data_IF_823505482969
#
_entry.id   IF_823505482969
#
_cell.length_a   1.000
_cell.length_b   1.000
_cell.length_c   1.000
_cell.angle_alpha   90.00
_cell.angle_beta   90.00
_cell.angle_gamma   90.00
#
_symmetry.space_group_name_H-M   'P 1'
#
loop_
_entity.id
_entity.type
_entity.pdbx_description
1 polymer ?
#
# COMPACT_ATOMS: atom_id res chain seq x y z
N UNK A 1 -18.24 -2.79 10.72
CA UNK A 1 -16.73 -2.70 11.17
C UNK A 1 -16.23 -3.07 10.21
N UNK A 2 -15.23 -2.32 9.71
CA UNK A 2 -14.17 -1.59 8.82
C UNK A 2 -13.55 -3.17 8.98
N UNK A 3 -12.95 -4.15 8.11
CA UNK A 3 -11.90 -5.08 8.16
C UNK A 3 -10.55 -4.40 8.31
N UNK A 4 -9.80 -5.10 9.09
CA UNK A 4 -8.44 -4.52 8.80
C UNK A 4 -7.56 -5.00 7.73
N UNK A 5 -7.52 -4.59 6.65
CA UNK A 5 -6.81 -4.51 4.99
C UNK A 5 -6.88 -3.67 4.73
N UNK A 6 -5.65 -3.75 3.55
CA UNK A 6 -5.63 -3.03 2.45
C UNK A 6 -6.49 -2.23 2.01
N UNK A 7 -7.36 -2.70 1.45
CA UNK A 7 -8.51 -2.18 0.73
C UNK A 7 -9.10 -0.81 1.78
N UNK A 8 -9.36 -1.03 2.98
CA UNK A 8 -10.30 0.01 4.07
C UNK A 8 -9.19 0.73 5.08
N UNK A 9 -7.50 0.73 4.43
CA UNK A 9 -6.48 1.20 4.62
C UNK A 9 -6.04 2.52 4.65
N UNK A 10 -5.90 3.99 5.19
CA UNK A 10 -5.22 5.06 4.82
C UNK A 10 -4.20 5.01 4.00
N UNK A 11 -3.50 4.02 4.18
CA UNK A 11 -2.37 3.75 3.69
C UNK A 11 -2.13 3.42 2.80
N UNK A 12 -3.19 2.57 2.00
CA UNK A 12 -2.97 2.30 0.96
C UNK A 12 -3.29 2.87 -0.41
N UNK A 13 -2.33 2.78 -1.61
CA UNK A 13 -2.44 3.43 -3.06
C UNK A 13 -2.95 2.30 -3.64
N UNK A 14 -3.73 2.78 -4.66
CA UNK A 14 -4.90 1.75 -5.14
C UNK A 14 -4.31 1.77 -6.65
N UNK A 15 -4.03 3.09 -6.64
CA UNK A 15 -3.67 3.73 -8.32
C UNK A 15 -2.15 3.52 -8.61
N UNK A 16 -1.48 3.02 -7.98
CA UNK A 16 0.28 3.02 -8.28
C UNK A 16 1.05 1.52 -8.10
N UNK A 17 1.97 1.30 -8.76
CA UNK A 17 2.84 0.05 -8.94
C UNK A 17 4.33 0.33 -9.21
N UNK A 18 4.92 1.49 -8.56
CA UNK A 18 6.26 1.79 -8.37
C UNK A 18 6.55 2.22 -9.81
N UNK A 19 5.83 2.70 -10.53
CA UNK A 19 5.91 3.58 -11.87
C UNK A 19 5.59 3.02 -13.07
N UNK A 20 4.61 2.14 -13.00
CA UNK A 20 3.57 0.96 -13.36
C UNK A 20 2.48 1.70 -12.79
N UNK A 21 0.74 1.29 -14.00
CA UNK A 21 -0.41 1.06 -13.31
C UNK A 21 -0.55 0.16 -12.25
N UNK A 22 -1.40 0.18 -11.34
CA UNK A 22 -1.59 -0.97 -10.48
C UNK A 22 -2.85 -2.27 -11.38
N UNK A 23 -2.16 -3.23 -11.02
CA UNK A 23 -2.51 -4.55 -11.20
C UNK A 23 -3.52 -5.05 -10.96
N UNK A 24 -4.95 -5.36 -11.52
CA UNK A 24 -6.30 -5.78 -10.97
C UNK A 24 -6.22 -5.25 -9.54
N UNK A 25 -6.39 -5.98 -8.44
CA UNK A 25 -6.51 -5.33 -7.15
C UNK A 25 -5.27 -5.14 -6.30
N UNK A 26 -4.06 -5.19 -7.24
CA UNK A 26 -2.64 -5.12 -6.21
C UNK A 26 -2.62 -3.24 -6.68
N UNK A 27 -2.23 -2.90 -4.97
CA UNK A 27 -1.72 -1.24 -5.34
C UNK A 27 -0.29 -1.31 -4.06
N UNK A 28 0.01 -0.24 -3.54
CA UNK A 28 0.81 0.02 -2.73
C UNK A 28 0.57 0.39 -1.10
N UNK A 29 1.57 -0.16 -0.12
CA UNK A 29 1.69 -0.73 1.09
C UNK A 29 2.29 0.68 1.67
N UNK A 30 1.74 2.04 1.93
CA UNK A 30 2.60 3.00 1.95
C UNK A 30 2.55 3.56 3.64
N UNK A 31 2.57 2.10 4.22
CA UNK A 31 3.11 2.43 5.81
C UNK A 31 3.91 1.77 6.01
N UNK A 32 4.71 1.08 5.24
CA UNK A 32 5.87 0.40 5.49
C UNK A 32 6.59 0.97 4.08
N UNK A 33 7.81 1.27 4.29
CA UNK A 33 8.95 2.40 3.52
C UNK A 33 9.23 1.15 2.45
N UNK A 34 9.98 2.04 1.41
CA UNK A 34 10.27 1.36 0.39
C UNK A 34 11.63 0.19 0.64
N UNK A 35 11.56 -0.88 0.02
CA UNK A 35 12.53 -1.64 -0.10
C UNK A 35 13.91 -2.09 -0.52
N UNK A 36 15.20 -1.75 -0.35
CA UNK A 36 16.22 -1.49 -1.07
C UNK A 36 16.32 -2.34 -1.85
N UNK A 37 16.85 -1.98 -3.09
CA UNK A 37 16.95 -3.07 -4.10
C UNK A 37 17.98 -3.50 -4.03
N UNK A 38 18.85 -4.88 -5.00
CA UNK A 38 20.02 -5.17 -5.22
C UNK A 38 20.79 -4.57 -5.74
N UNK A 39 20.90 -3.87 -6.44
CA UNK A 39 22.24 -2.95 -7.58
C UNK A 39 21.98 -1.55 -6.81
N UNK A 40 23.18 -0.99 -6.88
CA UNK A 40 23.12 0.13 -5.68
C UNK A 40 22.61 1.55 -6.20
N UNK A 41 22.64 1.70 -7.32
CA UNK A 41 21.53 2.39 -7.94
C UNK A 41 19.85 2.30 -8.37
N UNK A 42 19.58 1.11 -7.99
CA UNK A 42 18.44 1.22 -8.08
C UNK A 42 17.44 1.99 -7.06
N UNK A 43 16.30 2.43 -7.36
CA UNK A 43 15.66 3.33 -6.46
C UNK A 43 14.73 2.30 -5.82
N UNK A 44 14.25 2.26 -4.68
CA UNK A 44 13.61 1.59 -3.49
C UNK A 44 12.43 1.22 -4.21
N UNK A 45 11.25 0.07 -3.68
CA UNK A 45 10.08 0.07 -4.21
C UNK A 45 9.42 -0.32 -2.71
N UNK A 46 8.03 0.67 -3.04
CA UNK A 46 7.62 -0.08 -2.04
C UNK A 46 6.49 -1.48 -2.16
N UNK A 47 6.18 -2.14 -1.23
CA UNK A 47 5.51 -3.14 -0.67
C UNK A 47 4.44 -2.91 -1.84
N UNK A 48 4.23 -3.86 -2.87
CA UNK A 48 2.70 -4.23 -3.97
C UNK A 48 2.33 -5.08 -3.05
N UNK A 49 1.10 -4.81 -2.76
CA UNK A 49 0.26 -5.72 -2.22
C UNK A 49 -1.55 -6.11 -2.58
N UNK A 50 -2.41 -6.86 -2.26
CA UNK A 50 -3.41 -6.51 -2.47
C UNK A 50 -4.38 -6.04 -1.58
N UNK A 51 -5.99 -5.88 -2.05
CA UNK A 51 -6.76 -5.46 -1.12
C UNK A 51 -7.00 -5.90 0.26
N UNK A 52 -6.91 -7.41 0.09
CA UNK A 52 -6.57 -7.89 1.27
C UNK A 52 -5.73 -8.41 1.93
N UNK A 53 -4.76 -7.80 1.30
CA UNK A 53 -3.39 -7.94 2.57
C UNK A 53 -3.14 -7.49 4.10
N UNK A 54 -2.60 -7.68 4.68
CA UNK A 54 -2.74 -6.71 6.36
C UNK A 54 -0.89 -6.93 7.16
N UNK A 55 -1.05 -5.62 7.19
CA UNK A 55 0.88 -5.46 7.37
C UNK A 55 1.15 -6.02 8.68
N UNK A 56 0.14 -5.78 9.76
CA UNK A 56 0.49 -5.47 11.46
C UNK A 56 -0.19 -4.42 11.61
N UNK A 57 -0.39 -3.21 10.49
CA UNK A 57 -0.28 -1.81 11.23
C UNK A 57 -1.97 -1.76 9.80
N UNK A 58 -3.02 -0.62 10.68
CA UNK A 58 -4.15 -0.43 10.29
C UNK A 58 -4.39 1.47 10.61
N UNK A 59 -5.23 1.83 10.15
CA UNK A 59 -5.55 3.02 9.80
C UNK A 59 -6.64 3.73 9.53
N UNK A 60 -8.11 3.61 9.94
CA UNK A 60 -8.74 3.27 8.93
C UNK A 60 -8.83 5.21 8.48
N UNK A 61 -9.37 5.10 6.88
CA UNK A 61 -9.55 6.54 6.48
C UNK A 61 -10.61 7.50 6.91
N UNK A 62 -10.02 8.35 7.40
CA UNK A 62 -11.28 8.95 8.52
C UNK A 62 -11.96 10.00 6.86
N UNK A 63 -13.04 9.65 6.22
CA UNK A 63 -13.54 10.74 5.86
C UNK A 63 -13.89 11.92 6.51
N UNK A 64 -13.75 13.06 5.61
CA UNK A 64 -13.85 14.18 6.51
C UNK A 64 -15.29 14.81 6.94
N UNK A 65 -15.52 13.86 8.01
CA UNK A 65 -17.35 14.24 8.20
C UNK A 65 -17.47 13.32 9.86
N UNK A 66 -16.79 13.98 10.84
CA UNK A 66 -16.98 13.34 12.03
C UNK A 66 -16.27 14.61 13.12
#
# INVERSE_FOLDING_TARGET
>A
MASANCESCKFFDEHKGNGASAQGDAGLCRFNPPVSQPAPESKGLWPVVTTNDWCGHFTAEMTAAE
#
